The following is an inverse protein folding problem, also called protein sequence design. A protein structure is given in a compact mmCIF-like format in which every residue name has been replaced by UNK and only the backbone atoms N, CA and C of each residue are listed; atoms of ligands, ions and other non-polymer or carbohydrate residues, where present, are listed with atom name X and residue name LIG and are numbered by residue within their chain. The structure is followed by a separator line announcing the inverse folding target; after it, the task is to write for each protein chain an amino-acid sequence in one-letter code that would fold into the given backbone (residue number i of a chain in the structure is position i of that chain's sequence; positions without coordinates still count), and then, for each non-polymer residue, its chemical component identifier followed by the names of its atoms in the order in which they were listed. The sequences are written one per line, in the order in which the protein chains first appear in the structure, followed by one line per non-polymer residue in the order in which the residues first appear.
data_IF_588136115903
#
_entry.id   IF_588136115903
#
_cell.length_a   1.000
_cell.length_b   1.000
_cell.length_c   1.000
_cell.angle_alpha   90.00
_cell.angle_beta   90.00
_cell.angle_gamma   90.00
#
_symmetry.space_group_name_H-M   'P 1'
#
loop_
_entity.id
_entity.type
_entity.pdbx_description
1 polymer ?
#
# COMPACT_ATOMS: atom_id res chain seq x y z
N UNK A 1 -1.85 8.14 25.81
CA UNK A 1 -0.58 7.27 25.19
C UNK A 1 -0.60 7.57 23.92
N UNK A 2 0.08 8.01 23.02
CA UNK A 2 0.99 8.27 21.61
C UNK A 2 1.57 6.95 21.09
N UNK A 3 1.91 5.95 21.76
CA UNK A 3 3.04 4.83 21.55
C UNK A 3 2.03 3.78 21.11
N UNK A 4 0.71 3.39 21.19
CA UNK A 4 -0.10 2.44 20.59
C UNK A 4 -0.52 2.66 19.30
N UNK A 5 -0.42 3.39 18.80
CA UNK A 5 -0.83 3.59 17.26
C UNK A 5 0.21 3.44 16.21
N UNK A 6 1.58 3.20 16.78
CA UNK A 6 2.82 2.93 15.72
C UNK A 6 2.89 1.74 15.11
N UNK A 7 2.43 0.88 16.20
CA UNK A 7 2.39 -0.92 15.90
C UNK A 7 1.44 -1.44 14.97
N UNK A 8 0.32 -0.82 14.68
CA UNK A 8 -0.64 -1.01 13.61
C UNK A 8 0.19 -1.22 11.94
N UNK A 9 0.56 -0.30 11.67
CA UNK A 9 1.37 0.37 10.80
C UNK A 9 2.65 -0.65 10.60
N UNK A 10 3.49 -1.22 11.47
CA UNK A 10 4.58 -1.99 11.20
C UNK A 10 4.33 -3.51 10.99
N UNK A 11 3.47 -3.78 11.35
CA UNK A 11 2.43 -5.20 11.75
C UNK A 11 2.66 -5.45 10.24
N UNK A 12 1.89 -4.94 9.41
CA UNK A 12 1.84 -4.95 7.96
C UNK A 12 2.89 -4.95 6.92
N UNK A 13 3.84 -4.38 7.37
CA UNK A 13 5.07 -4.14 6.65
C UNK A 13 6.19 -5.00 7.09
N UNK A 14 6.21 -5.74 8.09
CA UNK A 14 7.00 -6.99 8.90
C UNK A 14 7.85 -7.65 7.65
N UNK A 15 8.88 -8.22 7.60
CA UNK A 15 10.09 -8.35 6.84
C UNK A 15 10.06 -9.45 5.54
N UNK A 16 10.91 -8.82 4.90
CA UNK A 16 10.37 -9.99 3.92
C UNK A 16 10.45 -11.37 3.68
N UNK A 17 9.87 -12.15 3.22
CA UNK A 17 9.34 -13.66 3.22
C UNK A 17 11.00 -14.30 3.44
N UNK A 18 12.04 -13.83 3.33
CA UNK A 18 13.46 -15.00 3.26
C UNK A 18 13.37 -15.59 5.09
N UNK A 19 12.71 -14.85 6.39
CA UNK A 19 13.27 -14.87 7.12
C UNK A 19 12.36 -14.79 7.99
N UNK A 20 10.54 -14.53 8.05
CA UNK A 20 10.06 -14.27 9.02
C UNK A 20 9.15 -15.18 9.69
N UNK A 21 8.52 -15.39 11.10
CA UNK A 21 8.08 -16.38 12.08
C UNK A 21 7.14 -17.32 10.71
N UNK A 22 7.16 -18.83 10.69
CA UNK A 22 6.38 -19.55 10.10
C UNK A 22 5.18 -19.40 10.43
N UNK A 23 4.38 -18.40 11.10
CA UNK A 23 2.91 -18.61 11.56
C UNK A 23 1.67 -17.89 10.30
N UNK A 24 2.30 -17.08 9.59
CA UNK A 24 1.37 -16.77 8.64
C UNK A 24 0.85 -17.16 6.98
N UNK A 25 2.02 -18.08 7.01
CA UNK A 25 1.55 -19.33 5.47
C UNK A 25 1.38 -20.13 6.14
N UNK A 26 -0.63 -20.81 5.49
CA UNK A 26 -1.03 -21.62 5.50
C UNK A 26 -0.64 -22.87 5.05
N UNK A 27 -1.05 -23.64 6.17
CA UNK A 27 -0.05 -25.31 5.99
C UNK A 27 -0.08 -25.61 4.25
N UNK A 28 -1.52 -25.29 3.43
CA UNK A 28 -1.91 -25.58 2.71
C UNK A 28 -1.84 -25.02 1.55
N UNK A 29 -1.64 -23.64 1.25
CA UNK A 29 -1.85 -22.24 0.79
C UNK A 29 -0.04 -22.00 -0.44
N UNK A 30 -0.33 -21.97 -1.34
CA UNK A 30 0.78 -21.87 -2.58
C UNK A 30 1.21 -20.63 -1.93
N UNK A 31 3.06 -20.40 -2.02
CA UNK A 31 3.25 -19.18 -2.39
C UNK A 31 2.86 -18.14 -3.14
N UNK A 32 2.28 -18.42 -4.06
CA UNK A 32 1.29 -17.72 -5.33
C UNK A 32 -0.07 -16.56 -4.14
N UNK A 33 -0.86 -17.58 -4.10
CA UNK A 33 -1.53 -17.68 -3.01
C UNK A 33 -1.55 -16.44 -1.57
N UNK A 34 0.00 -17.11 -0.83
CA UNK A 34 0.29 -16.52 0.14
C UNK A 34 0.39 -14.39 0.32
N UNK A 35 1.11 -14.69 -1.60
CA UNK A 35 1.75 -13.15 -1.62
C UNK A 35 0.24 -12.33 -2.44
N UNK A 36 -0.55 -13.10 -3.27
CA UNK A 36 -1.65 -12.08 -3.53
C UNK A 36 -2.48 -11.84 -1.95
N UNK A 37 -2.82 -12.23 -1.33
CA UNK A 37 -2.91 -12.14 0.10
C UNK A 37 -2.58 -11.21 0.80
N UNK A 38 -1.24 -11.71 0.79
CA UNK A 38 -0.53 -9.80 1.64
C UNK A 38 -0.85 -9.24 0.50
N UNK A 39 -0.68 -9.04 -0.73
CA UNK A 39 -0.63 -7.90 -1.42
C UNK A 39 -2.18 -7.62 -1.05
N UNK A 40 -3.06 -8.10 -1.19
CA UNK A 40 -4.96 -7.52 -1.54
C UNK A 40 -5.15 -6.88 -0.20
N UNK A 41 -4.32 -7.26 0.73
CA UNK A 41 -4.00 -6.87 2.15
C UNK A 41 -3.75 -5.32 2.80
N UNK A 42 -2.53 -5.10 2.03
CA UNK A 42 -1.74 -4.03 1.75
C UNK A 42 -2.57 -2.90 0.88
N UNK A 43 -3.18 -3.31 -0.31
CA UNK A 43 -3.80 -2.40 -1.34
C UNK A 43 -5.23 -2.03 -0.47
N UNK A 44 -6.21 -2.99 0.19
CA UNK A 44 -7.41 -1.84 0.93
C UNK A 44 -6.79 -1.06 1.97
N UNK A 45 -5.67 -1.70 2.75
CA UNK A 45 -5.28 -0.62 3.65
C UNK A 45 -4.80 0.83 3.13
N UNK A 46 -4.00 0.81 2.30
CA UNK A 46 -3.71 1.77 1.21
C UNK A 46 -4.81 2.93 0.27
N UNK A 47 -5.75 2.15 0.14
CA UNK A 47 -6.93 2.50 -0.32
C UNK A 47 -7.90 3.40 0.76
N UNK A 48 -8.52 2.90 2.24
CA UNK A 48 -8.53 3.62 2.82
C UNK A 48 -7.70 4.91 3.46
N UNK A 49 -6.27 4.25 3.65
CA UNK A 49 -5.71 5.67 3.89
C UNK A 49 -5.63 6.84 2.81
N UNK A 50 -6.08 6.63 1.46
CA UNK A 50 -5.72 7.93 0.97
C UNK A 50 -7.05 7.88 0.72
N UNK A 51 -8.28 7.24 1.18
CA UNK A 51 -9.68 7.59 0.92
C UNK A 51 -10.24 9.30 1.04
N UNK A 52 -10.52 9.84 2.58
CA UNK A 52 -10.73 10.76 2.62
C UNK A 52 -9.74 11.87 1.91
N UNK A 53 -8.80 12.28 1.91
CA UNK A 53 -7.78 12.96 0.93
C UNK A 53 -8.19 13.05 -0.51
N UNK A 54 -8.42 11.88 -1.02
CA UNK A 54 -8.90 11.90 -2.42
C UNK A 54 -10.70 12.25 -2.52
N UNK A 55 -11.71 12.37 -1.83
CA UNK A 55 -12.86 12.39 -1.98
C UNK A 55 -12.77 14.02 -0.95
N UNK A 56 -11.87 14.39 -0.64
CA UNK A 56 -12.12 16.05 -0.38
C UNK A 56 -11.40 16.47 -1.46
N UNK A 57 -10.98 16.12 -2.85
CA UNK A 57 -10.48 16.71 -3.66
C UNK A 57 -9.11 16.96 -3.58
N UNK A 58 -8.26 16.65 -2.19
CA UNK A 58 -6.95 17.01 -1.78
C UNK A 58 -6.11 16.13 -3.29
N UNK A 59 -4.74 16.32 -3.20
CA UNK A 59 -3.68 16.12 -3.90
C UNK A 59 -2.86 15.09 -2.79
N UNK A 60 -2.99 14.01 -2.99
CA UNK A 60 -2.01 13.24 -2.76
C UNK A 60 -0.85 12.94 -2.99
N UNK A 61 0.24 12.99 -2.46
CA UNK A 61 1.71 12.81 -2.72
C UNK A 61 2.25 11.82 -1.84
N UNK A 62 3.45 10.65 -2.77
CA UNK A 62 3.63 9.96 -2.66
C UNK A 62 4.68 9.78 -1.04
N UNK A 63 5.46 11.18 -1.58
CA UNK A 63 6.55 11.47 -0.35
C UNK A 63 5.43 11.19 1.15
N UNK A 64 4.58 12.11 1.37
CA UNK A 64 3.82 11.59 2.51
C UNK A 64 3.39 10.75 3.26
N UNK A 65 2.91 9.47 2.35
CA UNK A 65 2.53 8.25 2.62
C UNK A 65 3.96 7.51 2.87
N UNK A 66 5.01 7.88 2.56
CA UNK A 66 6.50 7.56 2.78
C UNK A 66 6.99 7.81 3.70
N UNK A 67 6.35 8.97 4.83
CA UNK A 67 6.90 9.62 5.31
C UNK A 67 7.07 8.50 6.69
N UNK A 68 8.64 8.88 7.68
CA UNK A 68 9.12 7.96 8.64
C UNK A 68 9.17 7.09 8.17
N UNK A 69 8.73 5.74 6.61
CA UNK A 69 8.88 4.85 6.35
C UNK A 69 10.52 4.45 6.12
N UNK A 70 11.05 3.17 6.58
CA UNK A 70 12.36 2.64 6.27
C UNK A 70 12.61 2.31 4.43
N UNK A 71 13.32 2.39 3.79
CA UNK A 71 13.72 1.97 2.38
C UNK A 71 13.02 0.52 2.24
N UNK A 72 12.57 -0.46 3.08
CA UNK A 72 11.84 -1.42 2.27
C UNK A 72 10.52 -1.45 2.17
N UNK A 73 10.25 -0.76 3.62
CA UNK A 73 8.82 0.12 3.29
C UNK A 73 8.32 0.73 2.52
N UNK A 74 9.39 1.76 2.12
CA UNK A 74 8.92 2.59 0.90
C UNK A 74 9.07 1.68 -0.33
N UNK A 75 9.78 1.14 -0.50
CA UNK A 75 9.57 -0.10 -1.77
C UNK A 75 8.23 -0.83 -2.35
N UNK A 76 7.84 -1.35 -0.42
CA UNK A 76 6.39 -2.14 -0.63
C UNK A 76 5.39 -1.27 -1.01
N UNK A 77 5.25 0.15 -0.04
CA UNK A 77 4.28 1.14 -0.82
C UNK A 77 4.36 1.93 -2.15
N UNK A 78 5.63 2.02 -2.71
CA UNK A 78 5.43 1.79 -4.40
C UNK A 78 5.09 0.36 -4.55
N UNK A 79 5.28 -0.16 -4.40
CA UNK A 79 4.66 -1.38 -5.28
C UNK A 79 2.88 -1.67 -5.10
N UNK A 80 2.54 -1.55 -4.06
CA UNK A 80 1.31 -1.88 -3.44
C UNK A 80 0.86 -0.58 -4.07
N UNK A 81 1.21 0.73 -4.88
CA UNK A 81 0.62 1.89 -5.74
C UNK A 81 0.72 1.15 -7.28
N UNK A 82 1.87 0.43 -7.75
CA UNK A 82 1.90 -0.44 -8.75
C UNK A 82 0.46 -0.97 -9.29
N UNK A 83 -0.10 -1.60 -7.86
CA UNK A 83 -0.85 -3.07 -8.10
C UNK A 83 -2.39 -2.20 -8.08
N UNK A 84 -2.56 -1.63 -7.31
CA UNK A 84 -3.81 -0.75 -7.32
C UNK A 84 -3.53 0.32 -9.22
N UNK A 85 -2.77 0.99 -9.62
CA UNK A 85 -2.79 1.48 -10.72
C UNK A 85 -3.05 0.09 -12.02
N UNK A 86 -2.31 -0.97 -11.82
CA UNK A 86 -2.96 -2.12 -12.39
C UNK A 86 -4.08 -2.54 -12.33
N UNK A 87 -5.13 -2.18 -11.62
CA UNK A 87 -6.47 -2.63 -10.73
C UNK A 87 -6.92 -1.41 -11.59
N UNK A 88 -6.75 -0.33 -11.53
CA UNK A 88 -7.45 0.95 -12.53
C UNK A 88 -8.23 1.35 -11.24
N UNK A 89 -7.28 1.54 -10.02
CA UNK A 89 -8.43 2.00 -8.46
C UNK A 89 -7.46 3.44 -8.37
N UNK A 90 -6.37 3.66 -8.49
CA UNK A 90 -5.73 4.65 -8.86
C UNK A 90 -5.01 5.28 -10.14
N UNK A 91 -5.00 6.25 -10.23
CA UNK A 91 -4.02 7.03 -11.21
C UNK A 91 -2.64 7.45 -10.70
N UNK A 92 -1.42 7.46 -11.29
CA UNK A 92 -0.46 7.99 -10.88
C UNK A 92 0.50 8.92 -11.72
N UNK A 93 0.65 10.16 -11.28
CA UNK A 93 1.20 11.24 -11.69
C UNK A 93 2.32 11.76 -11.65
N UNK A 94 3.23 11.79 -12.80
CA UNK A 94 4.85 11.93 -12.36
C UNK A 94 5.64 12.74 -13.58
N UNK A 95 5.89 13.77 -12.97
CA UNK A 95 5.91 15.04 -14.34
C UNK A 95 7.38 14.79 -14.98
N UNK A 96 8.84 14.02 -14.26
CA UNK A 96 9.63 14.14 -14.71
C UNK A 96 10.28 12.75 -13.78
N UNK A 97 11.14 12.06 -14.62
CA UNK A 97 12.45 11.50 -13.71
C UNK A 97 12.56 11.80 -12.36
N UNK A 98 12.28 10.89 -11.49
CA UNK A 98 12.39 10.92 -9.89
C UNK A 98 11.71 12.25 -9.88
N UNK A 99 10.79 12.91 -10.44
CA UNK A 99 10.31 14.11 -9.50
C UNK A 99 8.79 13.02 -8.75
N UNK A 100 8.13 14.30 -7.76
CA UNK A 100 7.40 13.80 -6.97
C UNK A 100 5.92 12.69 -7.43
N UNK A 101 5.35 11.76 -7.05
CA UNK A 101 4.32 11.38 -7.83
C UNK A 101 3.08 10.82 -6.93
N UNK A 102 2.15 11.73 -7.90
CA UNK A 102 1.21 12.36 -7.22
C UNK A 102 -0.12 11.04 -7.45
N UNK A 103 -0.88 10.80 -6.72
CA UNK A 103 -1.79 9.68 -6.28
C UNK A 103 -3.31 10.20 -6.78
N UNK A 104 -3.97 9.65 -7.50
CA UNK A 104 -5.26 10.58 -7.90
C UNK A 104 -6.62 9.24 -8.14
N UNK A 105 -7.71 9.43 -8.00
CA UNK A 105 -8.39 8.17 -8.32
C UNK A 105 -8.74 7.61 -9.58
N UNK A 106 -8.77 6.26 -10.00
CA UNK A 106 -8.86 5.56 -10.78
C UNK A 106 -10.38 5.45 -11.27
N UNK A 107 -10.50 4.66 -12.44
CA UNK A 107 -11.71 4.99 -12.89
C UNK A 107 -12.80 3.75 -12.02
N UNK A 108 -11.82 2.61 -11.32
CA UNK A 108 -12.91 1.82 -10.33
C UNK A 108 -12.38 2.28 -8.57
N UNK A 109 -12.30 3.15 -8.52
CA UNK A 109 -11.99 3.65 -7.45
C UNK A 109 -13.05 3.47 -6.17
N UNK A 110 -14.17 3.53 -6.53
CA UNK A 110 -15.40 3.14 -5.71
C UNK A 110 -15.36 1.67 -5.56
N UNK A 111 -15.15 1.43 -6.66
CA UNK A 111 -15.20 -0.55 -7.15
C UNK A 111 -14.48 -1.08 -5.98
N UNK A 112 -12.78 -0.82 -5.98
CA UNK A 112 -12.01 -1.45 -5.14
C UNK A 112 -12.13 -1.02 -3.65
N UNK A 113 -12.99 0.14 -3.03
CA UNK A 113 -13.63 0.28 -1.62
C UNK A 113 -14.49 -0.57 -1.40
N UNK A 114 -15.17 -1.68 -2.09
CA UNK A 114 -16.49 -2.61 -1.48
C UNK A 114 -15.55 -4.14 -1.48
#
# INVERSE_FOLDING_TARGET
DQLAQLDDDDEDYGPPASVGPAEEQLADETYEQFEERILNKRTVHMLHMIRSPLEAGRQVRFSDIARGSNRKQVAQKFYTFLVLKKQQAVELRQASAFAELYIEKGPKFEQSLL
#
